data_IF_223358942224
#
_entry.id   IF_223358942224
#
_cell.length_a   1.000
_cell.length_b   1.000
_cell.length_c   1.000
_cell.angle_alpha   90.00
_cell.angle_beta   90.00
_cell.angle_gamma   90.00
#
_symmetry.space_group_name_H-M   'P 1'
#
loop_
_entity.id
_entity.type
_entity.pdbx_description
1 polymer ?
#
# COMPACT_ATOMS: atom_id res chain seq x y z
N UNK A 1 -4.28 0.13 -7.87
CA UNK A 1 -3.51 -1.00 -7.36
C UNK A 1 -2.44 -1.08 -8.30
N UNK A 2 -1.05 -0.72 -8.04
CA UNK A 2 0.00 -0.85 -9.03
C UNK A 2 0.85 -2.17 -9.56
N UNK A 3 0.81 -2.58 -10.96
CA UNK A 3 1.26 -3.72 -11.65
C UNK A 3 2.85 -3.41 -11.49
N UNK A 4 3.40 -4.37 -10.58
CA UNK A 4 5.23 -4.51 -10.40
C UNK A 4 5.87 -4.80 -10.85
N UNK A 5 5.08 -6.04 -11.70
CA UNK A 5 5.29 -7.35 -12.75
C UNK A 5 4.64 -7.73 -13.74
N UNK A 6 4.78 -8.09 -15.24
CA UNK A 6 3.76 -8.36 -16.01
C UNK A 6 2.82 -9.54 -15.28
N UNK A 7 1.78 -10.02 -15.27
CA UNK A 7 0.91 -11.42 -14.17
C UNK A 7 0.11 -11.81 -15.97
N UNK A 8 0.60 -13.09 -15.94
CA UNK A 8 0.20 -13.82 -16.83
C UNK A 8 -1.20 -15.19 -16.21
N UNK A 9 -1.87 -15.35 -17.69
CA UNK A 9 -2.80 -16.41 -17.06
C UNK A 9 -4.20 -15.70 -16.95
N UNK A 10 -5.04 -16.86 -16.54
CA UNK A 10 -6.50 -16.56 -16.06
C UNK A 10 -6.63 -16.70 -14.87
N UNK A 11 -7.60 -15.65 -14.77
CA UNK A 11 -8.02 -15.85 -12.71
C UNK A 11 -9.62 -15.42 -12.91
N UNK A 12 -10.27 -16.22 -12.38
CA UNK A 12 -11.61 -15.89 -12.01
C UNK A 12 -12.16 -15.89 -13.90
N UNK A 13 -11.64 -16.56 -15.16
CA UNK A 13 -12.57 -16.57 -16.21
C UNK A 13 -11.57 -14.51 -16.93
N UNK A 14 -11.00 -14.10 -16.32
CA UNK A 14 -10.25 -12.76 -16.28
C UNK A 14 -8.79 -12.84 -16.86
N UNK A 15 -8.28 -12.70 -18.35
CA UNK A 15 -7.27 -12.99 -18.65
C UNK A 15 -6.55 -11.85 -18.09
N UNK A 16 -5.27 -11.89 -17.73
CA UNK A 16 -4.40 -11.13 -16.61
C UNK A 16 -3.44 -10.38 -17.88
N UNK A 17 -3.44 -10.53 -18.85
CA UNK A 17 -2.78 -10.40 -20.11
C UNK A 17 -3.14 -8.55 -20.76
N UNK A 18 -4.31 -7.94 -20.01
CA UNK A 18 -4.34 -6.32 -20.31
C UNK A 18 -3.63 -5.47 -18.76
N UNK A 19 -2.90 -6.11 -18.23
CA UNK A 19 -2.39 -5.44 -16.96
C UNK A 19 -0.80 -4.92 -17.17
N UNK A 20 -0.51 -4.32 -17.70
CA UNK A 20 0.80 -3.79 -17.83
C UNK A 20 1.22 -3.47 -16.63
N UNK A 21 2.94 -3.89 -16.60
CA UNK A 21 3.68 -2.75 -15.07
C UNK A 21 3.98 -1.56 -15.43
N UNK A 22 3.91 -1.06 -14.34
CA UNK A 22 4.15 0.28 -13.95
C UNK A 22 2.70 0.79 -13.84
N UNK A 23 1.81 0.51 -14.78
CA UNK A 23 0.22 0.63 -14.65
C UNK A 23 -0.59 0.98 -13.48
N UNK A 24 -1.35 1.73 -13.08
CA UNK A 24 -2.49 1.40 -12.14
C UNK A 24 -3.90 1.17 -12.32
N UNK A 25 -4.26 0.14 -11.89
CA UNK A 25 -5.35 -0.58 -12.13
C UNK A 25 -6.62 -0.47 -11.20
N UNK A 26 -7.97 -0.12 -11.46
CA UNK A 26 -9.09 -0.46 -10.51
C UNK A 26 -9.78 -1.86 -10.68
N UNK A 27 -9.63 -2.83 -9.94
CA UNK A 27 -9.48 -4.33 -9.85
C UNK A 27 -10.39 -4.79 -8.96
N UNK A 28 -11.14 -6.04 -8.62
CA UNK A 28 -11.90 -6.43 -7.33
C UNK A 28 -11.10 -6.85 -6.82
N UNK A 29 -11.36 -7.03 -5.22
CA UNK A 29 -10.30 -7.07 -4.19
C UNK A 29 -9.61 -8.51 -4.05
N UNK A 30 -10.81 -9.31 -4.75
CA UNK A 30 -10.64 -10.69 -5.26
C UNK A 30 -9.12 -11.00 -6.23
N UNK A 31 -9.15 -10.22 -6.88
CA UNK A 31 -7.78 -9.83 -8.10
C UNK A 31 -6.73 -9.34 -7.23
N UNK A 32 -6.96 -8.50 -6.87
CA UNK A 32 -5.72 -7.66 -5.73
C UNK A 32 -5.18 -8.78 -4.79
N UNK A 33 -5.68 -9.00 -4.05
CA UNK A 33 -5.46 -10.47 -3.35
C UNK A 33 -4.53 -11.27 -4.40
N UNK A 34 -4.87 -11.58 -5.34
CA UNK A 34 -4.59 -12.92 -5.95
C UNK A 34 -3.16 -12.02 -6.49
N UNK A 35 -3.35 -11.26 -7.23
CA UNK A 35 -1.74 -10.38 -7.55
C UNK A 35 -0.81 -9.85 -6.75
N UNK A 36 -1.66 -9.48 -5.34
CA UNK A 36 -0.11 -9.38 -4.40
C UNK A 36 0.40 -10.63 -4.13
N UNK A 37 -0.53 -11.70 -3.63
CA UNK A 37 -0.04 -12.79 -3.32
C UNK A 37 1.10 -13.55 -4.29
N UNK A 38 0.66 -13.12 -5.59
CA UNK A 38 1.78 -13.90 -6.52
C UNK A 38 2.70 -12.91 -7.14
N UNK A 39 2.72 -11.68 -6.18
CA UNK A 39 4.06 -10.55 -6.51
C UNK A 39 4.22 -9.81 -7.64
N UNK A 40 2.81 -9.83 -8.17
CA UNK A 40 2.47 -9.28 -9.71
C UNK A 40 2.24 -7.61 -9.84
N UNK A 41 1.95 -7.56 -8.09
CA UNK A 41 1.51 -5.90 -8.22
C UNK A 41 1.49 -5.60 -6.76
N UNK A 42 1.81 -4.15 -6.15
CA UNK A 42 1.59 -3.86 -4.74
C UNK A 42 0.47 -3.12 -4.45
N UNK A 43 0.13 -3.06 -3.30
CA UNK A 43 -1.32 -2.01 -3.17
C UNK A 43 0.03 -0.73 -2.58
N UNK A 44 -0.11 0.03 -3.48
CA UNK A 44 0.09 1.45 -2.06
C UNK A 44 -1.38 1.81 -1.65
N UNK A 45 -1.24 1.47 -0.63
CA UNK A 45 -1.93 1.55 0.66
C UNK A 45 -1.12 3.38 0.93
N UNK A 46 -2.27 4.50 0.27
CA UNK A 46 -1.99 5.48 1.04
C UNK A 46 -2.07 4.81 2.15
N UNK A 47 -0.93 5.53 3.17
CA UNK A 47 -0.48 5.41 3.81
C UNK A 47 -1.60 7.25 4.28
N UNK A 48 -2.57 6.71 4.75
CA UNK A 48 -3.22 7.61 5.87
C UNK A 48 -2.39 7.78 6.73
N UNK A 49 -1.46 9.13 6.51
CA UNK A 49 -0.78 9.40 7.94
C UNK A 49 -1.04 9.58 8.77
N UNK A 50 -1.41 8.52 9.73
CA UNK A 50 -1.87 8.03 10.70
C UNK A 50 -0.48 8.82 12.06
N UNK A 51 -1.26 10.77 11.79
CA UNK A 51 -0.92 11.25 12.02
C UNK A 51 0.27 11.29 13.50
N UNK A 52 1.27 10.54 13.41
CA UNK A 52 2.07 10.46 15.15
C UNK A 52 2.35 11.96 15.36
N UNK A 53 1.85 12.74 15.10
CA UNK A 53 1.76 14.18 16.11
C UNK A 53 2.11 13.85 17.27
N UNK A 54 2.67 12.68 17.86
CA UNK A 54 2.57 12.84 19.34
C UNK A 54 3.26 14.77 19.85
N UNK A 55 2.17 15.08 20.29
CA UNK A 55 2.40 16.31 20.83
C UNK A 55 3.41 16.44 21.34
N UNK A 56 4.60 17.72 20.65
CA UNK A 56 5.85 18.00 21.23
C UNK A 56 5.14 19.29 22.64
N UNK A 57 4.71 18.75 23.67
CA UNK A 57 4.82 19.50 24.59
C UNK A 57 4.18 18.34 25.83
N UNK A 58 5.17 18.50 26.74
CA UNK A 58 4.88 19.06 28.33
C UNK A 58 6.11 18.04 28.96
N UNK A 59 6.64 18.93 30.11
CA UNK A 59 8.02 18.41 30.65
C UNK A 59 9.47 18.93 30.39
N UNK A 60 9.80 19.79 29.79
CA UNK A 60 10.91 21.04 30.25
C UNK A 60 10.64 21.55 31.39
N UNK A 61 11.32 21.77 32.32
CA UNK A 61 11.48 22.29 33.62
C UNK A 61 10.71 22.64 34.60
N UNK A 62 11.26 21.33 35.67
CA UNK A 62 11.20 22.06 37.11
C UNK A 62 12.59 21.60 38.02
N UNK A 63 13.03 22.76 37.97
CA UNK A 63 14.21 23.24 38.86
C UNK A 63 15.13 22.88 39.26
N UNK A 64 16.10 23.09 38.58
CA UNK A 64 17.50 23.25 39.13
C UNK A 64 17.66 24.09 40.49
N UNK A 65 18.39 23.58 41.04
CA UNK A 65 19.06 23.74 42.47
C UNK A 65 18.94 25.42 43.23
N UNK A 66 18.11 25.49 44.54
CA UNK A 66 18.75 26.38 45.41
C UNK A 66 19.12 25.77 46.77
#
# INVERSE_FOLDING_TARGET
MRITHEPKGIVDGMSLHYYREGEVYDVSARLAEYLVADGCAAIEMRQRQRSTRIRSNDRRRSRTKG
#
